data_IF_575916924867
#
_entry.id   IF_575916924867
#
_cell.length_a   1.000
_cell.length_b   1.000
_cell.length_c   1.000
_cell.angle_alpha   90.00
_cell.angle_beta   90.00
_cell.angle_gamma   90.00
#
_symmetry.space_group_name_H-M   'P 1'
#
loop_
_entity.id
_entity.type
_entity.pdbx_description
1 polymer ?
#
# COMPACT_ATOMS: atom_id res chain seq x y z
N UNK A 1 28.70 10.88 12.59
CA UNK A 1 27.84 10.28 11.73
C UNK A 1 26.25 10.68 11.57
N UNK A 2 26.17 10.83 10.20
CA UNK A 2 25.06 10.80 9.64
C UNK A 2 23.98 10.03 9.67
N UNK A 3 22.97 10.64 10.58
CA UNK A 3 21.60 10.00 10.83
C UNK A 3 21.16 9.26 9.87
N UNK A 4 21.17 8.09 9.28
CA UNK A 4 20.58 7.63 8.42
C UNK A 4 18.92 7.49 8.45
N UNK A 5 18.27 7.99 7.52
CA UNK A 5 16.45 8.13 7.64
C UNK A 5 16.16 6.75 7.63
N UNK A 6 15.69 6.08 8.12
CA UNK A 6 15.39 4.42 7.60
C UNK A 6 14.02 4.36 6.60
N UNK A 7 13.24 6.08 6.80
CA UNK A 7 12.17 5.84 5.75
C UNK A 7 12.85 6.64 4.00
N UNK A 8 12.08 6.21 3.73
CA UNK A 8 11.71 6.80 2.24
C UNK A 8 10.73 7.95 2.56
N UNK A 9 11.46 9.39 2.22
CA UNK A 9 10.51 9.81 2.38
C UNK A 9 10.06 10.93 0.86
N UNK A 10 10.22 10.33 -0.15
CA UNK A 10 10.15 11.15 -1.40
C UNK A 10 9.63 9.58 -2.37
N UNK A 11 9.31 8.59 -1.91
CA UNK A 11 9.15 7.76 -2.80
C UNK A 11 9.13 8.02 -4.27
N UNK A 12 8.47 8.19 -5.10
CA UNK A 12 8.69 8.31 -6.97
C UNK A 12 8.65 9.93 -7.19
N UNK A 13 8.65 10.68 -6.34
CA UNK A 13 8.86 11.89 -6.37
C UNK A 13 8.13 12.61 -8.01
N UNK A 14 8.79 13.48 -8.58
CA UNK A 14 8.17 13.78 -9.65
C UNK A 14 8.09 12.91 -11.29
N UNK A 15 8.97 11.56 -10.52
CA UNK A 15 9.11 10.47 -11.81
C UNK A 15 8.34 9.30 -11.99
N UNK A 16 7.24 9.33 -12.09
CA UNK A 16 6.11 7.98 -11.62
C UNK A 16 6.58 6.90 -12.39
N UNK A 17 6.36 5.86 -12.20
CA UNK A 17 6.36 4.47 -13.15
C UNK A 17 5.44 4.37 -14.44
N UNK A 18 5.64 4.52 -15.55
CA UNK A 18 4.61 4.11 -16.61
C UNK A 18 4.00 2.70 -16.44
N UNK A 19 2.79 2.65 -15.66
CA UNK A 19 2.02 1.24 -15.44
C UNK A 19 1.40 1.08 -16.67
N UNK A 20 1.49 -0.09 -16.92
CA UNK A 20 0.64 -1.12 -17.76
C UNK A 20 -0.53 -2.12 -17.37
N UNK A 21 -1.09 -2.39 -17.35
CA UNK A 21 -2.37 -3.16 -16.42
C UNK A 21 -3.04 -3.96 -18.06
N UNK A 22 -3.17 -5.20 -17.56
CA UNK A 22 -3.25 -6.59 -18.64
C UNK A 22 -4.76 -5.73 -19.08
N UNK A 23 -4.93 -6.12 -20.27
CA UNK A 23 -6.17 -5.69 -20.94
C UNK A 23 -5.85 -4.10 -21.54
N UNK A 24 -5.20 -4.07 -21.59
CA UNK A 24 -5.41 -1.98 -21.24
C UNK A 24 -5.68 -1.01 -20.85
N UNK A 25 -6.29 -1.97 -19.49
CA UNK A 25 -7.38 -1.02 -18.40
C UNK A 25 -6.11 0.00 -18.34
N UNK A 26 -7.24 1.43 -17.77
CA UNK A 26 -6.97 2.47 -17.42
C UNK A 26 -6.42 2.28 -15.70
N UNK A 27 -7.35 1.61 -14.62
CA UNK A 27 -7.76 1.79 -13.28
C UNK A 27 -7.70 0.32 -12.87
N UNK A 28 -6.64 -0.50 -11.77
CA UNK A 28 -6.66 -1.04 -11.19
C UNK A 28 -7.84 -1.01 -10.16
N UNK A 29 -8.84 -1.66 -9.93
CA UNK A 29 -9.96 -1.57 -8.48
C UNK A 29 -9.28 -3.03 -7.56
N UNK A 30 -9.47 -2.88 -6.41
CA UNK A 30 -8.88 -4.34 -6.03
C UNK A 30 -9.87 -3.69 -4.26
N UNK A 31 -10.67 -4.57 -4.36
CA UNK A 31 -11.74 -4.67 -3.02
C UNK A 31 -11.06 -5.14 -2.19
N UNK A 32 -11.16 -5.07 -0.86
CA UNK A 32 -10.29 -5.94 0.36
C UNK A 32 -11.62 -6.16 1.10
N UNK A 33 -11.78 -7.30 1.69
CA UNK A 33 -12.67 -7.50 2.58
C UNK A 33 -11.76 -8.35 3.80
N UNK A 34 -12.14 -7.08 4.83
CA UNK A 34 -11.15 -7.73 5.63
C UNK A 34 -12.26 -8.58 7.35
N UNK A 35 -12.03 -9.74 7.53
CA UNK A 35 -12.81 -10.38 8.21
C UNK A 35 -11.92 -10.15 9.42
N UNK A 36 -12.22 -9.79 10.75
CA UNK A 36 -11.23 -9.47 12.07
C UNK A 36 -12.15 -9.67 13.13
N UNK A 37 -13.75 -9.28 13.24
CA UNK A 37 -14.72 -9.90 13.88
C UNK A 37 -14.27 -10.94 14.96
N UNK A 38 -13.97 -10.59 16.20
CA UNK A 38 -13.88 -11.86 17.20
C UNK A 38 -12.71 -12.06 17.49
N UNK A 39 -11.52 -11.59 16.44
CA UNK A 39 -9.84 -11.56 16.97
C UNK A 39 -9.44 -10.88 18.12
N UNK A 40 -10.22 -10.01 18.79
CA UNK A 40 -10.05 -9.09 20.18
C UNK A 40 -10.17 -9.93 21.37
N UNK A 41 -9.24 -9.81 21.96
CA UNK A 41 -9.43 -10.66 23.45
C UNK A 41 -10.96 -10.22 24.08
N UNK A 42 -11.70 -11.26 24.36
CA UNK A 42 -12.72 -11.16 24.98
C UNK A 42 -13.02 -11.95 26.29
N UNK A 43 -13.46 -11.12 27.31
CA UNK A 43 -13.18 -11.88 28.77
C UNK A 43 -14.58 -12.39 29.65
N UNK A 44 -15.60 -12.40 28.30
CA UNK A 44 -16.89 -12.86 28.80
C UNK A 44 -17.25 -14.58 28.85
#
# INVERSE_FOLDING_TARGET
MTKKYLRDMVGYGQKTPKVKWPNNAKLALQIVLNYEEGSENCVL
#
